data_IF_231679232307
#
_entry.id   IF_231679232307
#
_cell.length_a   1.000
_cell.length_b   1.000
_cell.length_c   1.000
_cell.angle_alpha   90.00
_cell.angle_beta   90.00
_cell.angle_gamma   90.00
#
_symmetry.space_group_name_H-M   'P 1'
#
loop_
_entity.id
_entity.type
_entity.pdbx_description
1 polymer ?
#
# COMPACT_ATOMS: atom_id res chain seq x y z
N UNK A 1 -4.75 13.07 -10.37
CA UNK A 1 -3.97 12.43 -9.31
C UNK A 1 -3.52 13.23 -8.11
N UNK A 2 -3.30 14.60 -8.66
CA UNK A 2 -3.04 15.81 -7.38
C UNK A 2 -4.19 16.41 -6.53
N UNK A 3 -5.31 15.77 -6.54
CA UNK A 3 -6.30 16.48 -5.15
C UNK A 3 -6.11 15.61 -4.47
N UNK A 4 -6.21 14.28 -4.10
CA UNK A 4 -6.22 13.94 -3.11
C UNK A 4 -4.74 14.42 -2.63
N UNK A 5 -3.92 14.53 -2.49
CA UNK A 5 -2.50 15.30 -2.17
C UNK A 5 -2.76 17.01 -1.52
N UNK A 6 -3.60 17.69 -2.34
CA UNK A 6 -3.96 18.86 -2.24
C UNK A 6 -5.34 18.40 -1.01
N UNK A 7 -6.08 17.83 -1.22
CA UNK A 7 -7.07 17.92 0.04
C UNK A 7 -6.31 17.20 1.57
N UNK A 8 -5.39 16.64 1.42
CA UNK A 8 -4.54 15.80 2.63
C UNK A 8 -3.83 17.40 3.02
N UNK A 9 -2.70 17.97 2.07
CA UNK A 9 -2.32 19.30 2.91
C UNK A 9 -2.95 20.29 3.39
N UNK A 10 -4.98 20.52 3.07
CA UNK A 10 -5.32 21.54 3.82
C UNK A 10 -6.02 21.19 4.99
N UNK A 11 -5.94 19.45 4.98
CA UNK A 11 -6.72 18.87 6.51
C UNK A 11 -5.48 18.91 7.46
N UNK A 12 -3.96 18.68 6.79
CA UNK A 12 -3.05 18.65 7.68
C UNK A 12 -2.97 20.26 8.69
N UNK A 13 -4.04 21.20 8.02
CA UNK A 13 -3.32 22.82 8.60
C UNK A 13 -4.70 23.28 9.43
N UNK A 14 -5.61 21.84 10.08
CA UNK A 14 -6.78 22.31 10.25
C UNK A 14 -6.64 21.29 11.85
N UNK A 15 -6.56 22.14 13.48
CA UNK A 15 -6.91 21.37 14.19
C UNK A 15 -8.22 20.67 14.51
N UNK A 16 -8.58 19.28 14.38
CA UNK A 16 -9.66 18.85 14.54
C UNK A 16 -9.97 18.47 16.05
N UNK A 17 -11.32 18.26 16.75
CA UNK A 17 -11.84 17.87 17.68
C UNK A 17 -11.74 16.34 17.92
N UNK A 18 -11.45 15.96 18.77
CA UNK A 18 -10.80 14.64 19.09
C UNK A 18 -11.68 13.54 18.98
N UNK A 19 -12.69 13.86 19.61
CA UNK A 19 -14.58 12.85 19.80
C UNK A 19 -15.21 13.26 18.20
N UNK A 20 -14.77 14.34 17.61
CA UNK A 20 -15.75 14.36 16.54
C UNK A 20 -15.24 15.16 15.52
N UNK A 21 -13.92 14.32 14.60
CA UNK A 21 -13.11 14.52 13.37
C UNK A 21 -14.07 15.31 12.17
N UNK A 22 -15.07 15.28 12.19
CA UNK A 22 -15.63 16.00 11.55
C UNK A 22 -15.44 18.02 11.33
N UNK A 23 -15.20 18.43 12.71
CA UNK A 23 -15.49 19.25 13.26
C UNK A 23 -14.01 19.96 13.43
N UNK A 24 -13.50 20.62 12.12
CA UNK A 24 -11.99 21.92 12.87
C UNK A 24 -11.67 22.97 12.61
N UNK A 25 -11.04 23.29 12.95
CA UNK A 25 -10.92 24.54 13.40
C UNK A 25 -9.47 24.99 12.82
N UNK A 26 -9.62 26.84 12.57
CA UNK A 26 -7.96 27.23 11.95
C UNK A 26 -7.82 28.21 13.02
N UNK A 27 -6.32 28.23 13.61
CA UNK A 27 -5.93 29.59 14.05
C UNK A 27 -5.86 30.72 13.40
N UNK A 28 -6.40 30.93 12.61
CA UNK A 28 -6.21 32.05 11.98
C UNK A 28 -7.47 33.17 12.68
N UNK A 29 -7.32 33.77 13.50
CA UNK A 29 -7.67 34.99 13.95
C UNK A 29 -9.23 36.05 13.11
N UNK A 30 -10.37 35.44 13.88
CA UNK A 30 -11.26 35.81 13.13
C UNK A 30 -11.14 37.88 13.00
N UNK A 31 -11.68 38.22 11.83
CA UNK A 31 -11.41 39.34 11.02
C UNK A 31 -13.04 40.35 11.22
N UNK A 32 -13.42 40.40 12.82
CA UNK A 32 -14.61 41.14 12.75
C UNK A 32 -15.18 42.50 11.76
N UNK A 33 -13.89 42.78 11.40
CA UNK A 33 -14.31 44.15 10.34
C UNK A 33 -14.61 43.32 8.39
N UNK A 34 -14.40 42.30 8.29
CA UNK A 34 -14.97 41.45 7.03
C UNK A 34 -16.12 40.93 7.13
N UNK A 35 -16.75 39.84 8.40
CA UNK A 35 -17.73 39.43 8.29
C UNK A 35 -18.33 40.09 9.68
N UNK A 36 -19.96 39.98 10.19
CA UNK A 36 -20.52 40.47 10.61
C UNK A 36 -20.51 39.24 11.83
N UNK A 37 -20.27 38.68 12.85
CA UNK A 37 -20.90 37.65 14.04
C UNK A 37 -21.95 37.37 13.70
N UNK A 38 -22.77 38.36 14.02
CA UNK A 38 -23.93 38.10 14.09
C UNK A 38 -24.76 36.92 13.09
N UNK A 39 -24.17 37.44 11.79
CA UNK A 39 -24.96 36.88 10.59
C UNK A 39 -24.02 35.63 10.31
N UNK A 40 -22.93 35.26 10.91
CA UNK A 40 -22.28 34.02 10.98
C UNK A 40 -22.90 32.80 12.21
N UNK A 41 -23.50 33.29 12.64
CA UNK A 41 -24.12 32.72 14.00
C UNK A 41 -25.30 32.40 13.41
N UNK A 42 -26.16 33.16 13.04
CA UNK A 42 -27.95 33.08 12.40
C UNK A 42 -27.59 31.97 10.76
N UNK A 43 -26.40 31.72 10.70
CA UNK A 43 -26.43 30.89 8.98
C UNK A 43 -26.01 29.73 9.71
N UNK A 44 -25.13 29.34 11.11
CA UNK A 44 -24.96 28.15 11.24
C UNK A 44 -25.80 27.55 11.92
N UNK A 45 -26.54 28.28 12.52
CA UNK A 45 -27.87 28.17 13.49
C UNK A 45 -28.84 27.90 11.92
N UNK A 46 -28.91 27.94 10.59
CA UNK A 46 -29.85 27.17 9.59
C UNK A 46 -31.07 28.53 9.80
N UNK A 47 -30.67 29.48 10.24
CA UNK A 47 -32.32 30.49 10.29
C UNK A 47 -31.85 31.26 9.12
N UNK A 48 -30.93 31.20 8.54
CA UNK A 48 -30.05 32.57 7.69
C UNK A 48 -31.29 31.74 5.82
N UNK A 49 -31.57 32.06 5.40
CA UNK A 49 -32.26 31.68 3.62
C UNK A 49 -31.55 32.48 3.08
N UNK A 50 -30.57 32.30 2.58
CA UNK A 50 -29.80 32.85 1.18
C UNK A 50 -29.02 31.84 0.73
N UNK A 51 -28.97 31.87 -0.66
CA UNK A 51 -28.36 30.47 -1.64
C UNK A 51 -26.94 30.66 -2.13
N UNK A 52 -26.73 32.52 -1.98
CA UNK A 52 -25.77 33.13 -2.26
C UNK A 52 -24.82 33.11 -1.48
N UNK A 53 -24.10 32.88 -0.50
CA UNK A 53 -23.16 32.93 0.80
C UNK A 53 -22.62 31.57 0.90
N UNK A 54 -21.79 30.98 -0.72
CA UNK A 54 -20.70 29.86 -0.67
C UNK A 54 -19.76 31.06 -0.62
N UNK A 55 -19.44 31.22 1.17
CA UNK A 55 -18.14 31.56 1.25
C UNK A 55 -16.60 30.79 0.22
N UNK A 56 -16.21 31.61 -0.48
CA UNK A 56 -15.47 31.05 -1.41
C UNK A 56 -14.11 30.68 -0.96
N UNK A 57 -14.50 29.13 -0.90
CA UNK A 57 -13.65 28.08 -0.25
C UNK A 57 -12.32 28.06 -0.77
N UNK A 58 -12.10 28.75 -2.50
CA UNK A 58 -11.09 28.72 -3.25
C UNK A 58 -10.01 30.02 -2.62
N UNK A 59 -10.62 31.22 -2.35
CA UNK A 59 -9.74 32.34 -2.02
C UNK A 59 -9.25 32.38 -0.80
N UNK A 60 -10.03 31.59 0.44
CA UNK A 60 -9.73 31.23 2.07
C UNK A 60 -8.77 30.23 1.97
N UNK A 61 -8.56 29.13 0.66
CA UNK A 61 -7.71 27.96 0.92
C UNK A 61 -6.56 28.83 0.02
N UNK A 62 -6.61 29.82 -0.71
CA UNK A 62 -5.13 30.35 -1.23
C UNK A 62 -4.59 31.89 -0.40
N UNK A 63 -5.93 32.21 0.72
CA UNK A 63 -5.00 32.85 1.51
C UNK A 63 -4.32 32.38 2.82
N UNK A 64 -4.87 30.98 2.88
CA UNK A 64 -4.54 30.13 4.60
C UNK A 64 -2.41 29.62 3.45
N UNK A 65 -2.73 29.44 2.59
CA UNK A 65 -1.30 28.92 1.71
C UNK A 65 -0.70 30.12 1.43
N UNK A 66 -1.09 31.44 1.30
CA UNK A 66 0.16 32.58 0.89
C UNK A 66 0.60 33.12 2.70
N UNK A 67 -0.26 32.72 3.43
CA UNK A 67 -0.06 33.71 4.90
C UNK A 67 1.02 32.43 5.70
N UNK A 68 1.11 31.13 5.06
CA UNK A 68 2.55 30.40 5.60
C UNK A 68 3.71 29.31 4.35
N UNK A 69 3.40 30.61 3.42
CA UNK A 69 4.53 30.41 2.38
C UNK A 69 5.77 31.42 2.84
N UNK A 70 5.40 31.88 4.24
CA UNK A 70 6.40 32.74 4.98
C UNK A 70 7.43 31.56 5.44
N UNK A 71 7.03 30.17 5.97
CA UNK A 71 8.37 29.65 6.53
C UNK A 71 7.35 27.99 5.54
N UNK A 72 8.92 28.00 4.93
CA UNK A 72 8.60 26.44 4.00
C UNK A 72 8.48 25.24 5.14
N UNK A 73 7.04 24.69 5.48
CA UNK A 73 6.84 23.31 5.87
C UNK A 73 8.70 22.62 5.50
N UNK A 74 9.37 22.62 6.26
CA UNK A 74 10.41 21.94 5.90
C UNK A 74 9.87 20.18 6.40
N UNK A 75 8.76 19.77 6.12
CA UNK A 75 8.29 18.23 5.92
C UNK A 75 9.66 17.55 5.31
N UNK A 76 10.50 17.55 5.45
CA UNK A 76 11.84 16.61 5.54
C UNK A 76 11.25 15.36 4.91
N UNK A 77 10.62 14.98 4.34
CA UNK A 77 10.02 13.36 3.74
C UNK A 77 11.09 12.84 3.70
N UNK A 78 12.56 12.13 3.91
CA UNK A 78 13.16 12.17 4.10
C UNK A 78 13.93 11.31 5.19
N UNK A 79 13.67 12.54 6.10
CA UNK A 79 13.71 12.39 7.38
C UNK A 79 12.38 11.96 8.19
N UNK A 80 11.19 11.78 7.91
CA UNK A 80 9.98 11.35 8.66
C UNK A 80 10.07 9.86 7.80
N UNK A 81 10.64 9.40 6.75
CA UNK A 81 10.72 8.24 6.12
C UNK A 81 11.80 7.21 7.03
N UNK A 82 12.70 8.14 7.93
CA UNK A 82 13.98 7.33 8.62
C UNK A 82 13.57 7.57 9.55
N UNK A 83 12.92 8.20 10.28
CA UNK A 83 12.48 8.10 11.45
C UNK A 83 10.94 7.04 11.46
N UNK A 84 10.32 6.95 10.29
CA UNK A 84 9.22 5.70 10.98
C UNK A 84 10.07 4.57 10.64
N UNK A 85 11.42 4.06 9.71
CA UNK A 85 11.82 2.93 9.35
C UNK A 85 12.58 2.66 10.44
N UNK A 86 13.08 3.68 11.60
CA UNK A 86 13.96 3.29 13.07
C UNK A 86 12.98 3.13 14.13
N UNK A 87 11.66 3.71 13.92
CA UNK A 87 10.60 3.49 15.20
C UNK A 87 9.50 1.77 14.52
N UNK A 88 9.80 1.13 13.41
CA UNK A 88 9.62 0.19 12.88
C UNK A 88 10.73 -1.08 13.64
N UNK A 89 11.86 -0.63 13.50
CA UNK A 89 13.48 -1.30 14.13
C UNK A 89 13.12 -1.38 15.36
N UNK A 90 13.02 -0.27 16.18
CA UNK A 90 12.76 -0.54 17.94
C UNK A 90 11.35 -1.42 18.20
N UNK A 91 10.41 -1.24 17.32
CA UNK A 91 8.87 -2.19 17.87
C UNK A 91 9.48 -3.65 17.61
N UNK A 92 9.75 -3.77 16.54
CA UNK A 92 10.24 -5.06 16.37
C UNK A 92 11.72 -5.79 16.85
N UNK A 93 12.62 -5.70 17.98
CA UNK A 93 13.28 -6.34 18.25
C UNK A 93 13.93 -7.53 17.57
N UNK A 94 12.86 -8.66 17.74
CA UNK A 94 13.11 -9.78 16.89
C UNK A 94 13.15 -10.14 15.31
N UNK A 95 13.13 -9.09 14.72
CA UNK A 95 13.34 -9.43 12.82
C UNK A 95 14.61 -10.17 13.10
N UNK A 96 14.89 -11.07 13.29
CA UNK A 96 16.85 -11.47 13.22
C UNK A 96 16.91 -10.95 11.60
N UNK A 97 18.06 -10.44 11.83
CA UNK A 97 18.49 -9.97 10.97
C UNK A 97 18.15 -10.20 9.14
N UNK A 98 17.28 -9.23 8.48
CA UNK A 98 16.76 -9.23 7.17
C UNK A 98 17.70 -10.27 6.11
N UNK A 99 18.52 -10.30 6.11
CA UNK A 99 19.29 -11.89 5.50
C UNK A 99 18.96 -13.34 5.88
N UNK A 100 18.89 -13.56 6.99
CA UNK A 100 18.31 -14.50 7.24
C UNK A 100 16.82 -15.20 7.27
N UNK A 101 16.00 -13.88 7.50
CA UNK A 101 14.29 -14.50 6.79
C UNK A 101 14.22 -14.51 5.41
N UNK A 102 15.14 -13.73 4.58
CA UNK A 102 15.26 -14.07 3.06
C UNK A 102 15.16 -15.65 2.99
N UNK A 103 16.71 -15.51 3.40
CA UNK A 103 17.19 -17.20 3.47
C UNK A 103 16.46 -18.14 3.71
N UNK A 104 15.86 -18.25 5.12
CA UNK A 104 14.63 -19.23 4.86
C UNK A 104 13.72 -19.25 4.03
N UNK A 105 12.97 -17.96 3.71
CA UNK A 105 12.04 -18.34 2.49
C UNK A 105 12.54 -18.37 1.32
N UNK A 106 13.66 -18.28 0.88
CA UNK A 106 13.89 -18.62 -0.51
C UNK A 106 14.26 -20.07 -0.45
N UNK A 107 14.57 -20.66 0.75
CA UNK A 107 15.14 -22.13 1.00
C UNK A 107 13.91 -23.35 0.64
N UNK A 108 12.75 -22.59 1.54
CA UNK A 108 11.11 -23.15 1.69
C UNK A 108 10.91 -23.09 -0.05
N UNK A 109 11.22 -21.80 -0.78
CA UNK A 109 10.18 -21.88 -2.09
C UNK A 109 11.27 -22.62 -2.84
N UNK A 110 12.47 -22.77 -2.77
CA UNK A 110 13.37 -23.44 -3.79
C UNK A 110 13.06 -24.99 -3.21
N UNK A 111 13.10 -25.44 -2.19
CA UNK A 111 12.65 -26.86 -1.95
C UNK A 111 10.97 -27.30 -2.53
N UNK A 112 10.22 -26.42 -2.31
CA UNK A 112 8.94 -26.47 -2.66
C UNK A 112 8.72 -26.98 -4.34
N UNK A 113 9.29 -25.93 -4.53
CA UNK A 113 9.86 -25.96 -6.57
C UNK A 113 10.53 -27.60 -6.73
N UNK A 114 11.76 -27.89 -6.27
CA UNK A 114 11.84 -29.33 -6.32
C UNK A 114 11.50 -30.14 -6.39
N UNK A 115 10.74 -30.14 -5.09
CA UNK A 115 9.70 -30.99 -4.82
C UNK A 115 8.13 -31.45 -6.36
N UNK A 116 7.89 -30.13 -6.46
CA UNK A 116 7.04 -30.14 -7.42
C UNK A 116 7.50 -30.73 -8.97
N UNK A 117 8.98 -30.10 -8.89
CA UNK A 117 9.20 -31.04 -10.30
C UNK A 117 10.12 -32.56 -10.15
N UNK A 118 10.37 -33.16 -9.33
CA UNK A 118 10.76 -34.56 -9.09
C UNK A 118 9.01 -35.29 -8.92
N UNK A 119 7.49 -34.41 -8.34
CA UNK A 119 6.34 -35.30 -8.37
C UNK A 119 5.96 -35.21 -10.18
N UNK A 120 6.19 -34.14 -10.62
CA UNK A 120 5.95 -34.33 -11.99
C UNK A 120 6.92 -35.16 -13.15
N UNK A 121 8.08 -35.30 -13.00
CA UNK A 121 9.29 -35.99 -13.75
C UNK A 121 9.15 -37.12 -13.40
N UNK A 122 8.86 -37.68 -12.28
CA UNK A 122 8.69 -39.25 -11.89
C UNK A 122 7.88 -40.50 -12.87
N UNK A 123 6.38 -39.59 -12.72
CA UNK A 123 5.68 -40.22 -13.66
C UNK A 123 5.99 -39.99 -15.17
N UNK A 124 6.82 -39.48 -15.50
CA UNK A 124 6.96 -39.27 -16.88
C UNK A 124 8.43 -39.89 -17.13
N UNK A 125 9.18 -40.73 -16.22
CA UNK A 125 10.36 -41.28 -16.50
C UNK A 125 9.99 -42.40 -16.35
N UNK A 126 8.84 -42.80 -14.98
CA UNK A 126 8.54 -44.39 -15.12
C UNK A 126 7.76 -44.61 -16.14
N UNK A 127 7.06 -43.82 -17.22
CA UNK A 127 5.93 -44.32 -18.20
C UNK A 127 6.73 -44.30 -19.30
N UNK A 128 8.04 -43.26 -19.48
CA UNK A 128 9.14 -44.00 -20.54
C UNK A 128 9.73 -44.86 -20.28
N UNK A 129 10.47 -45.43 -18.98
CA UNK A 129 10.82 -46.58 -18.94
C UNK A 129 9.51 -47.90 -18.94
N UNK A 130 8.83 -47.99 -18.34
CA UNK A 130 8.17 -49.13 -18.93
C UNK A 130 7.45 -49.09 -20.69
N UNK A 131 7.86 -48.30 -21.02
CA UNK A 131 7.37 -47.88 -22.65
C UNK A 131 9.06 -48.71 -23.15
N UNK A 132 9.53 -48.60 -22.89
CA UNK A 132 10.84 -49.12 -23.20
C UNK A 132 11.24 -50.40 -22.71
N UNK A 133 10.82 -50.78 -21.63
CA UNK A 133 10.62 -52.05 -21.28
C UNK A 133 9.93 -52.96 -22.52
N UNK A 134 8.84 -52.35 -22.17
CA UNK A 134 7.64 -53.37 -23.50
C UNK A 134 8.58 -53.26 -25.02
N UNK A 135 9.19 -52.51 -25.26
CA UNK A 135 9.23 -52.84 -26.65
C UNK A 135 10.89 -53.37 -26.78
N UNK A 136 11.31 -53.19 -26.12
CA UNK A 136 12.65 -54.30 -25.81
C UNK A 136 12.29 -55.89 -25.62
N UNK A 137 11.42 -55.85 -24.73
CA UNK A 137 10.63 -57.53 -24.42
C UNK A 137 10.05 -57.84 -26.02
N UNK A 138 9.53 -56.71 -26.69
CA UNK A 138 8.76 -57.11 -27.82
C UNK A 138 9.86 -58.14 -28.85
N UNK A 139 10.92 -56.92 -29.20
CA UNK A 139 11.98 -57.26 -29.76
C UNK A 139 12.53 -58.65 -29.53
N UNK A 140 12.74 -59.00 -28.35
CA UNK A 140 13.33 -60.26 -27.52
C UNK A 140 12.37 -61.19 -28.12
N UNK A 141 11.01 -61.26 -28.45
CA UNK A 141 9.58 -62.34 -28.77
C UNK A 141 10.20 -62.41 -30.31
N UNK A 142 10.56 -61.55 -30.72
CA UNK A 142 10.34 -61.47 -32.36
C UNK A 142 11.65 -61.74 -32.96
N UNK A 143 12.52 -61.31 -32.03
CA UNK A 143 14.12 -62.33 -32.38
C UNK A 143 13.92 -63.93 -31.92
N UNK A 144 13.15 -64.17 -30.98
CA UNK A 144 13.26 -65.75 -30.51
C UNK A 144 12.54 -66.72 -31.56
N UNK A 145 11.24 -66.07 -32.04
CA UNK A 145 10.43 -66.33 -32.87
C UNK A 145 10.95 -66.86 -34.23
N UNK A 146 11.82 -65.48 -34.66
CA UNK A 146 12.88 -65.90 -35.91
C UNK A 146 14.02 -66.97 -35.67
N UNK A 147 14.26 -67.02 -34.78
CA UNK A 147 15.41 -68.25 -34.46
C UNK A 147 14.90 -69.33 -34.34
N UNK A 148 13.69 -69.58 -34.02
CA UNK A 148 12.84 -71.04 -34.04
C UNK A 148 12.30 -71.35 -35.42
N UNK A 149 13.39 -71.99 -36.35
CA UNK A 149 12.80 -72.06 -37.81
C UNK A 149 11.10 -73.48 -37.66
#
# INVERSE_FOLDING_TARGET
>A
MGDVIQSIKVKSYLECHPDYHWICVTSKGYNQSQYDWDRIRLHLQGIWHNANVSLDMFQLHDEIKNMREADPLRFDAAQAASDFVNALKNVMPSLPSIPNLVHSVLVFLTLSICVCVILCLLPILIKCFISRMLDLRADIHQLELKTRP
#
